data_IF_597790234767
#
_entry.id   IF_597790234767
#
_cell.length_a   1.000
_cell.length_b   1.000
_cell.length_c   1.000
_cell.angle_alpha   90.00
_cell.angle_beta   90.00
_cell.angle_gamma   90.00
#
_symmetry.space_group_name_H-M   'P 1'
#
loop_
_entity.id
_entity.type
_entity.pdbx_description
1 polymer ?
#
# COMPACT_ATOMS: atom_id res chain seq x y z
N UNK A 1 -21.48 -31.44 3.81
CA UNK A 1 -22.36 -32.33 5.03
C UNK A 1 -24.20 -32.60 4.59
N UNK A 2 -25.21 -33.27 4.56
CA UNK A 2 -26.73 -32.93 4.63
C UNK A 2 -26.66 -32.69 6.26
N UNK A 3 -28.17 -32.59 6.37
CA UNK A 3 -28.28 -32.84 7.98
C UNK A 3 -28.27 -33.87 8.26
N UNK A 4 -29.14 -34.75 7.62
CA UNK A 4 -28.87 -36.50 8.27
C UNK A 4 -27.56 -36.66 8.41
N UNK A 5 -26.41 -36.37 7.60
CA UNK A 5 -25.01 -36.76 8.02
C UNK A 5 -24.83 -36.01 9.50
N UNK A 6 -24.79 -35.13 9.18
CA UNK A 6 -24.31 -34.14 10.73
C UNK A 6 -25.29 -34.88 11.68
N UNK A 7 -26.73 -35.11 11.52
CA UNK A 7 -26.88 -36.25 13.02
C UNK A 7 -26.65 -37.08 13.57
N UNK A 8 -26.40 -38.02 11.95
CA UNK A 8 -25.10 -39.41 12.67
C UNK A 8 -24.23 -39.30 13.00
N UNK A 9 -23.47 -38.23 13.01
CA UNK A 9 -22.48 -37.84 13.25
C UNK A 9 -22.52 -37.44 15.13
N UNK A 10 -23.87 -36.84 15.10
CA UNK A 10 -23.67 -35.70 16.66
C UNK A 10 -24.68 -36.99 17.37
N UNK A 11 -25.02 -38.19 16.74
CA UNK A 11 -25.80 -39.08 17.66
C UNK A 11 -25.17 -39.61 19.06
N UNK A 12 -23.82 -39.43 19.07
CA UNK A 12 -23.48 -39.77 20.48
C UNK A 12 -24.31 -38.35 21.32
N UNK A 13 -24.63 -37.83 21.34
CA UNK A 13 -25.53 -36.80 22.29
C UNK A 13 -26.52 -37.39 22.40
N UNK A 14 -27.37 -38.24 21.80
CA UNK A 14 -28.11 -38.92 21.64
C UNK A 14 -29.49 -37.66 21.42
N UNK A 15 -30.80 -38.45 20.49
CA UNK A 15 -31.53 -37.92 18.99
C UNK A 15 -31.86 -36.10 19.65
N UNK A 16 -32.54 -36.34 20.66
CA UNK A 16 -33.26 -34.91 20.75
C UNK A 16 -31.76 -33.39 21.03
N UNK A 17 -30.74 -34.14 21.32
CA UNK A 17 -29.88 -32.90 21.76
C UNK A 17 -29.05 -32.78 20.53
N UNK A 18 -28.66 -34.50 19.78
CA UNK A 18 -28.63 -33.83 17.88
C UNK A 18 -29.02 -33.06 17.26
N UNK A 19 -30.66 -33.01 17.30
CA UNK A 19 -31.45 -32.36 16.84
C UNK A 19 -31.10 -30.89 16.80
N UNK A 20 -31.15 -30.42 17.77
CA UNK A 20 -30.92 -29.39 18.73
C UNK A 20 -29.70 -28.65 18.24
N UNK A 21 -28.56 -29.43 18.36
CA UNK A 21 -27.50 -29.05 18.35
C UNK A 21 -27.22 -28.67 16.50
N UNK A 22 -28.04 -29.59 15.58
CA UNK A 22 -27.42 -29.91 14.35
C UNK A 22 -28.66 -28.99 13.12
N UNK A 23 -30.03 -28.82 14.32
CA UNK A 23 -31.27 -27.67 13.46
C UNK A 23 -31.30 -26.81 14.16
N UNK A 24 -31.85 -27.19 15.45
CA UNK A 24 -32.76 -25.78 16.27
C UNK A 24 -31.73 -24.97 16.51
N UNK A 25 -30.44 -25.17 17.05
CA UNK A 25 -29.65 -23.89 17.47
C UNK A 25 -29.73 -23.24 16.05
N UNK A 26 -28.83 -23.77 15.01
CA UNK A 26 -27.97 -23.04 13.56
C UNK A 26 -29.93 -22.55 13.43
N UNK A 27 -30.95 -22.61 12.97
CA UNK A 27 -31.70 -22.11 12.51
C UNK A 27 -31.89 -21.09 13.67
N UNK A 28 -32.13 -20.70 15.20
CA UNK A 28 -32.61 -20.25 15.72
C UNK A 28 -31.24 -18.64 15.77
N UNK A 29 -29.70 -19.01 15.55
CA UNK A 29 -28.64 -18.08 15.04
C UNK A 29 -29.52 -17.31 13.93
N UNK A 30 -29.75 -18.09 12.44
CA UNK A 30 -30.08 -17.80 11.40
C UNK A 30 -30.86 -16.81 11.10
N UNK A 31 -31.86 -17.11 12.06
CA UNK A 31 -33.40 -16.07 12.12
C UNK A 31 -32.91 -14.62 12.96
N UNK A 32 -31.62 -14.84 13.87
CA UNK A 32 -31.19 -13.55 14.47
C UNK A 32 -30.41 -12.77 13.60
N UNK A 33 -30.08 -13.16 12.02
CA UNK A 33 -29.42 -12.22 11.31
C UNK A 33 -30.42 -11.31 10.63
N UNK A 34 -30.20 -9.96 10.81
CA UNK A 34 -30.73 -8.79 10.33
C UNK A 34 -29.70 -8.42 8.69
N UNK A 35 -31.26 -7.71 7.68
CA UNK A 35 -29.84 -6.99 6.55
C UNK A 35 -29.63 -5.76 7.23
N UNK A 36 -28.64 -5.08 7.75
CA UNK A 36 -28.40 -3.85 8.35
C UNK A 36 -27.30 -3.38 7.07
N UNK A 37 -27.55 -1.89 7.02
CA UNK A 37 -26.88 -1.05 6.39
C UNK A 37 -25.56 -0.12 7.02
N UNK A 38 -24.13 -0.96 6.83
CA UNK A 38 -23.40 -0.26 8.33
C UNK A 38 -23.12 1.26 7.78
N UNK A 39 -23.19 1.15 6.11
CA UNK A 39 -22.02 2.56 5.80
C UNK A 39 -22.76 2.69 4.12
N UNK A 40 -23.55 3.96 4.00
CA UNK A 40 -24.35 3.80 2.76
C UNK A 40 -23.47 3.54 1.32
N UNK A 41 -23.79 2.47 0.72
CA UNK A 41 -23.43 2.02 -0.32
C UNK A 41 -22.69 3.11 -1.48
N UNK A 42 -21.05 2.55 -1.88
CA UNK A 42 -20.46 3.56 -2.73
C UNK A 42 -20.16 5.18 -2.44
N UNK A 43 -20.64 5.25 -0.88
CA UNK A 43 -20.00 6.29 -0.27
C UNK A 43 -18.91 6.03 0.69
N UNK A 44 -17.33 6.35 0.02
CA UNK A 44 -16.48 7.20 0.76
C UNK A 44 -15.97 8.23 1.66
N UNK A 45 -15.40 8.03 2.88
CA UNK A 45 -15.63 9.11 3.73
C UNK A 45 -13.93 8.80 4.18
N UNK A 46 -13.05 9.84 2.93
CA UNK A 46 -11.69 9.86 3.07
C UNK A 46 -11.55 10.82 4.39
N UNK A 47 -10.40 10.58 4.94
CA UNK A 47 -10.08 11.78 6.47
C UNK A 47 -9.53 13.24 5.47
N UNK A 48 -9.73 14.03 6.03
CA UNK A 48 -8.83 15.61 5.68
C UNK A 48 -7.88 15.97 6.22
N UNK A 49 -6.88 16.22 5.42
CA UNK A 49 -5.43 16.83 5.91
C UNK A 49 -4.96 18.28 5.15
N UNK A 50 -5.29 19.20 5.94
CA UNK A 50 -5.05 20.80 5.15
C UNK A 50 -3.67 20.27 4.30
N UNK A 51 -4.15 21.38 3.08
CA UNK A 51 -2.65 21.40 2.31
C UNK A 51 -1.98 19.83 1.95
N UNK A 52 -3.06 19.05 1.93
CA UNK A 52 -2.29 17.64 0.99
C UNK A 52 -1.97 17.43 -0.41
N UNK A 53 -2.59 18.35 -0.78
CA UNK A 53 -2.22 18.40 -2.55
C UNK A 53 -1.41 18.90 -2.96
N UNK A 54 -1.21 20.19 -2.27
CA UNK A 54 0.04 21.41 -2.54
C UNK A 54 0.95 20.33 -1.73
N UNK A 55 1.66 19.91 -0.55
CA UNK A 55 2.57 19.53 -0.16
C UNK A 55 2.67 17.88 -0.40
N UNK A 56 1.84 16.99 -1.33
CA UNK A 56 2.07 16.20 -1.94
C UNK A 56 2.82 16.09 -3.13
N UNK A 57 2.28 17.39 -4.12
CA UNK A 57 2.77 17.97 -5.40
C UNK A 57 4.49 18.40 -5.13
N UNK A 58 4.52 19.34 -4.29
CA UNK A 58 5.60 19.82 -3.65
C UNK A 58 6.56 18.96 -3.25
N UNK A 59 6.46 17.66 -2.36
CA UNK A 59 7.56 16.96 -1.95
C UNK A 59 7.63 16.02 -3.68
N UNK A 60 7.45 15.20 -4.22
CA UNK A 60 7.62 14.86 -5.46
C UNK A 60 7.91 15.34 -5.87
N UNK A 61 8.14 16.33 -6.73
CA UNK A 61 8.62 17.14 -7.23
C UNK A 61 10.07 17.84 -6.94
N UNK A 62 10.07 18.22 -5.59
CA UNK A 62 11.66 18.37 -4.51
C UNK A 62 12.37 17.08 -5.17
N UNK A 63 11.84 16.06 -4.41
CA UNK A 63 12.42 14.73 -4.38
C UNK A 63 12.45 14.23 -6.04
N UNK A 64 12.00 14.70 -7.12
CA UNK A 64 12.44 14.66 -8.69
C UNK A 64 13.67 15.42 -8.93
N UNK A 65 13.66 16.57 -8.63
CA UNK A 65 14.57 17.39 -9.16
C UNK A 65 15.80 16.97 -7.95
N UNK A 66 16.06 16.88 -6.86
CA UNK A 66 17.06 16.25 -5.89
C UNK A 66 17.84 15.24 -6.58
N UNK A 67 17.10 14.17 -6.96
CA UNK A 67 17.19 12.95 -7.78
C UNK A 67 18.28 12.94 -9.69
N UNK A 68 17.06 13.64 -9.95
CA UNK A 68 17.18 14.15 -11.31
C UNK A 68 17.92 15.15 -12.56
N UNK A 69 17.69 16.36 -11.19
CA UNK A 69 17.93 17.77 -11.61
C UNK A 69 17.32 18.50 -12.20
N UNK A 70 17.49 20.07 -12.12
CA UNK A 70 16.29 20.66 -12.44
C UNK A 70 15.59 20.88 -13.93
N UNK A 71 16.30 19.71 -14.91
CA UNK A 71 15.76 19.43 -15.93
C UNK A 71 15.99 17.36 -16.07
N UNK A 72 14.61 16.95 -15.25
CA UNK A 72 14.69 15.70 -15.19
C UNK A 72 14.80 15.08 -16.96
N UNK A 73 14.45 13.99 -17.30
CA UNK A 73 13.77 12.87 -18.44
C UNK A 73 12.95 12.97 -18.52
N UNK A 74 12.44 13.32 -20.03
CA UNK A 74 10.74 13.54 -19.91
C UNK A 74 10.00 12.29 -19.80
N UNK A 75 10.99 11.42 -20.11
CA UNK A 75 10.02 10.00 -19.32
C UNK A 75 9.60 9.72 -17.71
N UNK A 76 10.29 10.56 -16.88
CA UNK A 76 9.78 10.63 -15.56
C UNK A 76 8.67 11.84 -15.50
N UNK A 77 9.17 12.98 -15.92
CA UNK A 77 7.89 14.10 -15.98
C UNK A 77 6.75 13.61 -16.57
N UNK A 78 6.10 13.06 -17.65
CA UNK A 78 5.47 12.43 -18.36
C UNK A 78 4.76 11.08 -17.64
N UNK A 79 5.88 10.24 -16.63
CA UNK A 79 5.07 9.14 -15.85
C UNK A 79 4.38 10.04 -14.10
N UNK A 80 5.31 10.87 -13.73
CA UNK A 80 4.98 11.87 -13.01
C UNK A 80 3.53 12.52 -12.91
N UNK A 81 3.53 13.07 -14.18
CA UNK A 81 2.25 13.66 -14.55
C UNK A 81 0.54 13.06 -14.91
N UNK A 82 1.16 11.59 -14.96
CA UNK A 82 0.05 10.72 -15.21
C UNK A 82 -0.60 10.13 -13.90
N UNK A 83 0.73 10.17 -12.72
CA UNK A 83 0.43 9.72 -11.54
C UNK A 83 -0.13 10.70 -10.94
N UNK A 84 0.55 11.87 -10.86
CA UNK A 84 -0.41 13.13 -10.39
C UNK A 84 -1.52 13.50 -10.46
N UNK A 85 -1.97 13.43 -11.70
CA UNK A 85 -3.11 13.99 -12.34
C UNK A 85 -4.47 12.48 -11.83
N UNK A 86 -3.98 11.48 -11.67
CA UNK A 86 -4.75 10.90 -11.15
C UNK A 86 -5.07 10.67 -9.27
N UNK A 87 -4.17 10.96 -8.64
CA UNK A 87 -3.81 11.21 -7.33
C UNK A 87 -4.51 12.12 -6.80
N UNK A 88 -4.06 13.29 -7.19
CA UNK A 88 -4.46 14.91 -6.71
C UNK A 88 -5.64 14.94 -6.48
N UNK A 89 -6.12 15.84 -5.56
CA UNK A 89 -7.92 15.85 -5.28
C UNK A 89 -8.81 14.76 -5.03
N UNK A 90 -8.29 13.38 -4.92
CA UNK A 90 -8.66 12.06 -4.89
C UNK A 90 -8.27 11.38 -3.93
N UNK A 91 -6.66 11.14 -4.03
CA UNK A 91 -6.39 10.47 -2.92
C UNK A 91 -4.37 10.79 -2.26
N UNK A 92 -4.85 12.54 -2.51
CA UNK A 92 -3.11 13.22 -1.68
C UNK A 92 -3.70 12.72 -0.90
N UNK A 93 -4.47 12.86 0.56
CA UNK A 93 -5.01 12.20 1.97
C UNK A 93 -4.60 10.95 2.22
N UNK A 94 -4.93 10.19 1.50
CA UNK A 94 -3.93 8.79 1.43
C UNK A 94 -2.63 8.86 1.53
N UNK A 95 -2.12 9.57 0.64
CA UNK A 95 -0.48 9.82 0.26
C UNK A 95 -0.02 9.81 1.14
N UNK A 96 -0.58 11.04 1.67
CA UNK A 96 0.11 11.97 2.90
C UNK A 96 -0.05 11.59 3.98
N UNK A 97 -0.60 10.26 4.39
CA UNK A 97 -1.15 9.80 5.37
C UNK A 97 -0.10 8.75 5.61
N UNK A 98 -0.15 8.33 5.24
CA UNK A 98 1.21 7.05 5.26
C UNK A 98 2.76 7.48 5.09
N UNK A 99 2.76 9.02 3.84
CA UNK A 99 4.04 10.02 3.63
C UNK A 99 4.32 10.22 5.90
N UNK A 100 3.60 10.71 6.46
CA UNK A 100 3.90 11.23 7.61
C UNK A 100 4.20 10.41 8.55
N UNK A 101 3.01 8.72 8.27
CA UNK A 101 3.51 7.90 9.14
C UNK A 101 4.61 7.30 8.81
N UNK A 102 5.51 6.76 7.77
CA UNK A 102 6.94 6.59 7.41
C UNK A 102 7.79 7.56 8.01
N UNK A 103 7.71 8.93 7.40
CA UNK A 103 8.63 9.72 8.19
C UNK A 103 8.95 10.03 9.58
N UNK A 104 7.90 9.88 10.38
CA UNK A 104 7.95 9.62 11.80
C UNK A 104 8.49 8.55 12.71
N UNK A 105 8.19 7.49 11.84
CA UNK A 105 9.01 6.51 12.07
C UNK A 105 10.42 6.42 12.11
N UNK A 106 10.68 6.63 10.81
CA UNK A 106 12.48 7.30 10.24
C UNK A 106 12.77 7.79 10.95
N UNK A 107 12.55 9.10 12.09
CA UNK A 107 12.55 10.07 12.16
C UNK A 107 13.10 9.48 13.33
N UNK A 108 12.46 8.55 14.29
CA UNK A 108 12.55 8.05 15.54
C UNK A 108 13.40 6.31 15.48
N UNK A 109 14.17 6.24 14.21
CA UNK A 109 15.00 5.46 14.24
C UNK A 109 14.74 4.11 13.50
N UNK A 110 13.83 3.77 13.25
CA UNK A 110 12.39 2.63 13.00
C UNK A 110 12.48 2.92 11.28
N UNK A 111 12.67 1.85 10.76
CA UNK A 111 12.44 1.07 9.56
C UNK A 111 10.95 0.78 9.56
N UNK A 112 10.81 1.15 7.77
CA UNK A 112 8.94 0.88 7.54
C UNK A 112 9.27 0.15 6.41
N UNK A 113 8.86 -0.45 6.06
CA UNK A 113 8.64 -1.49 4.52
C UNK A 113 6.97 -1.20 3.94
N UNK A 114 7.29 -0.57 2.54
CA UNK A 114 5.88 -1.01 2.16
C UNK A 114 5.93 -2.37 1.36
N UNK A 115 4.46 -2.84 1.39
CA UNK A 115 4.03 -3.68 0.74
C UNK A 115 2.94 -3.79 -0.48
N UNK A 116 3.15 -4.86 -1.40
CA UNK A 116 1.72 -5.01 -1.98
C UNK A 116 1.75 -3.80 -3.25
N UNK A 117 1.28 -3.28 -3.96
CA UNK A 117 0.86 -3.07 -5.00
C UNK A 117 1.61 -1.46 -5.28
N UNK A 118 1.68 -0.83 -3.97
CA UNK A 118 2.40 0.71 -3.60
C UNK A 118 3.71 0.77 -4.28
N UNK A 119 4.50 -0.20 -4.69
CA UNK A 119 5.92 -0.26 -5.46
C UNK A 119 5.83 -0.28 -6.44
N UNK A 120 4.12 0.62 -7.04
CA UNK A 120 4.68 0.68 -8.66
C UNK A 120 4.25 2.08 -8.75
N UNK A 121 4.03 2.65 -7.66
CA UNK A 121 4.01 4.56 -7.46
C UNK A 121 5.05 5.18 -7.73
N UNK A 122 5.49 6.12 -8.57
CA UNK A 122 6.16 6.77 -8.98
C UNK A 122 6.12 7.63 -7.84
N UNK A 123 5.15 8.49 -7.50
CA UNK A 123 4.45 9.40 -6.65
C UNK A 123 5.05 9.06 -5.04
N UNK A 124 4.93 7.32 -4.97
CA UNK A 124 4.53 6.25 -3.77
C UNK A 124 6.62 6.66 -3.38
N UNK A 125 7.22 6.53 -4.54
CA UNK A 125 8.99 6.68 -4.04
C UNK A 125 9.29 7.93 -3.85
N UNK A 126 8.90 8.82 -4.90
CA UNK A 126 9.36 10.72 -4.96
C UNK A 126 8.87 10.88 -3.47
N UNK A 127 7.61 10.69 -2.68
CA UNK A 127 7.40 11.26 -1.64
C UNK A 127 7.90 10.54 -0.16
N UNK A 128 9.04 9.24 -0.53
CA UNK A 128 9.33 8.69 0.67
C UNK A 128 8.03 7.75 1.36
N UNK A 129 7.13 7.17 0.59
CA UNK A 129 6.58 5.98 1.01
C UNK A 129 7.08 4.36 0.97
N UNK A 130 7.85 4.22 0.00
CA UNK A 130 8.51 3.44 -0.63
C UNK A 130 9.58 3.66 -1.16
N UNK A 131 10.43 2.38 -0.95
CA UNK A 131 11.78 2.75 -1.34
C UNK A 131 12.20 1.96 -2.88
N UNK A 132 10.69 1.42 -3.38
CA UNK A 132 10.94 0.57 -5.19
C UNK A 132 10.74 1.77 -5.96
N UNK A 133 11.80 1.74 -6.77
CA UNK A 133 11.36 3.00 -7.88
C UNK A 133 11.26 2.93 -8.97
N UNK A 134 9.35 2.55 -9.41
CA UNK A 134 9.02 1.88 -10.32
C UNK A 134 9.39 2.20 -11.89
N UNK A 135 9.93 3.11 -12.19
CA UNK A 135 10.86 3.52 -13.30
C UNK A 135 11.57 2.23 -14.15
N UNK A 136 11.80 2.41 -15.19
CA UNK A 136 12.78 1.33 -15.93
C UNK A 136 14.27 1.10 -15.72
N UNK A 137 15.13 0.13 -15.42
CA UNK A 137 16.31 -0.30 -15.34
C UNK A 137 17.02 1.60 -16.06
N UNK A 138 17.69 1.99 -14.93
CA UNK A 138 18.62 3.07 -15.20
C UNK A 138 19.60 3.48 -13.66
N UNK A 139 20.99 4.20 -14.73
CA UNK A 139 21.49 5.00 -13.80
C UNK A 139 21.51 6.35 -13.77
N UNK A 140 21.51 6.14 -12.21
CA UNK A 140 21.80 8.29 -11.95
C UNK A 140 22.67 8.06 -10.78
N UNK A 141 23.07 9.00 -11.64
CA UNK A 141 24.45 10.16 -11.05
C UNK A 141 24.47 10.42 -9.60
N UNK A 142 24.71 10.54 -8.45
CA UNK A 142 24.19 11.00 -7.57
C UNK A 142 24.85 12.32 -7.21
N UNK A 143 26.18 12.69 -7.57
CA UNK A 143 26.73 13.94 -7.97
C UNK A 143 25.94 15.30 -8.83
N UNK A 144 26.32 14.85 -10.42
CA UNK A 144 25.97 15.73 -11.43
C UNK A 144 23.99 15.46 -12.08
N UNK A 145 23.78 14.23 -11.17
CA UNK A 145 22.36 13.98 -11.58
C UNK A 145 22.44 13.63 -13.10
N UNK A 146 23.10 13.84 -13.98
CA UNK A 146 22.78 12.59 -15.08
C UNK A 146 22.42 11.23 -15.15
N UNK A 147 21.43 10.70 -16.02
CA UNK A 147 20.80 9.65 -15.61
C UNK A 147 20.76 9.04 -17.85
N UNK A 148 20.80 7.56 -17.63
CA UNK A 148 20.86 7.13 -18.43
C UNK A 148 19.94 5.63 -18.29
N UNK A 149 18.54 5.61 -19.12
CA UNK A 149 17.53 4.73 -19.12
C UNK A 149 17.61 3.29 -20.00
N UNK A 150 17.40 2.20 -19.52
CA UNK A 150 17.61 1.14 -20.68
C UNK A 150 16.08 0.43 -20.46
N UNK A 151 15.76 1.09 -22.02
CA UNK A 151 14.33 0.84 -22.20
C UNK A 151 13.91 -0.49 -23.29
N UNK A 152 15.00 -0.89 -23.74
CA UNK A 152 15.18 -2.22 -24.71
C UNK A 152 15.05 -3.75 -23.66
N UNK A 153 14.64 -3.99 -22.91
CA UNK A 153 14.04 -4.92 -22.57
C UNK A 153 15.90 -6.03 -21.82
N UNK A 154 16.77 -5.26 -22.22
CA UNK A 154 18.01 -6.09 -21.66
C UNK A 154 18.25 -6.22 -19.95
N UNK A 155 17.30 -6.13 -18.64
CA UNK A 155 17.66 -5.98 -17.72
C UNK A 155 15.87 -6.03 -16.95
N UNK A 156 15.85 -6.90 -16.07
CA UNK A 156 14.79 -6.85 -15.19
C UNK A 156 14.93 -5.62 -14.45
N UNK A 157 15.84 -5.67 -13.73
CA UNK A 157 15.80 -4.63 -12.63
C UNK A 157 17.30 -3.40 -12.29
N UNK A 158 17.27 -2.36 -12.02
CA UNK A 158 18.20 -1.72 -11.97
C UNK A 158 19.55 -2.41 -11.19
N UNK A 159 19.58 -3.73 -10.47
CA UNK A 159 19.85 -4.20 -9.83
C UNK A 159 20.96 -5.63 -10.80
N UNK A 160 20.63 -5.52 -11.45
CA UNK A 160 21.15 -7.09 -12.81
C UNK A 160 21.92 -6.14 -13.38
N UNK A 161 22.29 -4.93 -13.60
CA UNK A 161 22.87 -3.91 -14.49
C UNK A 161 24.25 -3.99 -14.03
N UNK A 162 25.40 -4.09 -15.01
CA UNK A 162 26.56 -3.63 -14.62
C UNK A 162 27.34 -2.50 -13.43
N UNK A 163 28.46 -2.24 -13.02
CA UNK A 163 28.87 -1.00 -12.03
C UNK A 163 29.14 -0.49 -13.77
N UNK A 164 28.68 1.12 -13.45
CA UNK A 164 29.56 1.86 -14.51
C UNK A 164 29.80 3.14 -13.81
N UNK A 165 30.40 3.80 -13.95
CA UNK A 165 30.87 5.29 -14.03
C UNK A 165 30.12 6.41 -14.46
N UNK A 166 30.05 7.49 -14.35
CA UNK A 166 29.23 8.42 -15.01
C UNK A 166 30.37 9.06 -15.84
N UNK A 167 29.67 9.40 -17.20
CA UNK A 167 30.54 9.66 -18.14
C UNK A 167 30.70 11.12 -18.29
N UNK A 168 30.01 11.81 -17.27
CA UNK A 168 30.29 13.37 -17.41
C UNK A 168 31.03 14.01 -15.61
N UNK A 169 30.76 13.51 -15.28
CA UNK A 169 31.74 13.78 -13.93
C UNK A 169 32.71 12.57 -13.27
N UNK A 170 32.82 11.46 -13.67
CA UNK A 170 33.08 10.00 -13.40
C UNK A 170 33.50 9.77 -11.94
N UNK A 171 31.93 10.50 -11.56
CA UNK A 171 31.09 9.44 -10.29
C UNK A 171 30.38 8.19 -10.51
N UNK A 172 30.96 6.91 -9.57
CA UNK A 172 30.03 5.79 -9.23
C UNK A 172 28.72 6.28 -9.23
N UNK A 173 27.94 5.31 -10.73
CA UNK A 173 26.75 5.57 -10.97
C UNK A 173 25.98 4.51 -9.47
N UNK A 174 24.66 5.06 -9.34
CA UNK A 174 23.70 4.22 -8.77
C UNK A 174 22.76 3.49 -9.79
N UNK A 175 22.66 2.35 -10.03
CA UNK A 175 21.58 1.54 -10.46
C UNK A 175 20.33 1.63 -9.84
N UNK A 176 19.01 1.75 -10.71
CA UNK A 176 18.19 1.68 -9.83
C UNK A 176 16.84 1.38 -10.66
N UNK A 177 15.71 1.42 -10.22
CA UNK A 177 14.71 0.89 -11.39
C UNK A 177 14.21 -0.46 -11.42
N UNK A 178 12.52 -0.51 -11.37
CA UNK A 178 12.18 -2.23 -11.28
C UNK A 178 10.87 -2.10 -12.48
N UNK A 179 10.84 -1.00 -13.15
CA UNK A 179 10.21 -1.08 -14.50
C UNK A 179 8.46 -2.07 -14.12
N UNK A 180 7.92 -0.95 -13.10
CA UNK A 180 6.90 -1.35 -12.50
C UNK A 180 5.60 -0.61 -13.39
N UNK A 181 4.22 -1.06 -14.15
CA UNK A 181 3.02 0.14 -14.74
C UNK A 181 2.73 0.81 -13.27
N UNK A 182 1.96 1.75 -13.57
CA UNK A 182 1.21 2.48 -12.77
C UNK A 182 -0.27 1.46 -12.35
N UNK A 183 -0.61 1.29 -13.99
CA UNK A 183 -1.97 0.47 -13.62
C UNK A 183 -2.33 -0.83 -12.53
N UNK A 184 -0.59 -1.09 -12.17
CA UNK A 184 -0.47 -2.07 -10.78
C UNK A 184 -1.10 -2.18 -9.84
N UNK A 185 -1.46 -0.23 -9.52
CA UNK A 185 -1.99 0.17 -8.28
C UNK A 185 -3.34 0.97 -8.56
N UNK A 186 -3.67 1.67 -9.22
CA UNK A 186 -4.65 1.94 -9.37
C UNK A 186 -5.37 1.82 -10.57
N UNK A 187 -5.04 0.39 -11.47
CA UNK A 187 -6.01 -0.34 -12.20
C UNK A 187 -5.81 0.87 -13.46
N UNK A 188 -6.40 -0.28 -14.83
CA UNK A 188 -6.34 0.70 -15.75
C UNK A 188 -7.70 1.93 -15.95
N UNK A 189 -7.68 3.42 -15.68
CA UNK A 189 -8.57 4.49 -16.28
C UNK A 189 -8.70 5.05 -14.40
N UNK A 190 -7.92 4.12 -13.89
CA UNK A 190 -8.03 5.01 -11.91
C UNK A 190 -9.38 4.66 -11.51
N UNK A 191 -9.24 3.25 -11.99
CA UNK A 191 -10.87 2.66 -11.16
C UNK A 191 -10.73 1.90 -9.94
N UNK A 192 -9.39 1.63 -9.51
CA UNK A 192 -9.30 0.75 -8.24
C UNK A 192 -9.08 2.13 -7.19
N UNK A 193 -9.38 2.26 -5.77
CA UNK A 193 -9.43 2.76 -4.53
C UNK A 193 -7.38 2.30 -4.23
N UNK A 194 -6.44 2.89 -4.14
CA UNK A 194 -5.21 2.83 -3.66
C UNK A 194 -5.65 2.12 -2.45
N UNK A 195 -4.64 1.15 -2.08
CA UNK A 195 -4.40 0.80 -0.87
C UNK A 195 -2.88 0.28 -0.89
N UNK A 196 -2.41 0.98 0.16
CA UNK A 196 -1.02 1.22 1.03
C UNK A 196 -0.70 0.63 2.35
N UNK A 197 -0.46 -0.45 2.08
CA UNK A 197 -0.11 -1.45 3.12
C UNK A 197 2.08 -0.73 3.75
N UNK A 198 1.72 -0.58 5.00
CA UNK A 198 2.70 -0.28 5.83
C UNK A 198 3.30 -1.04 6.73
N UNK A 199 4.68 -2.02 6.84
CA UNK A 199 5.14 -2.98 7.61
C UNK A 199 5.67 -2.02 8.47
N UNK A 200 5.86 -1.87 9.73
CA UNK A 200 6.47 -1.66 11.11
C UNK A 200 7.01 -2.24 11.68
N UNK A 201 8.13 -1.92 12.48
CA UNK A 201 8.66 -2.55 13.36
C UNK A 201 7.65 -2.69 14.77
N UNK A 202 7.37 -4.29 15.15
CA UNK A 202 6.47 -4.25 16.45
C UNK A 202 6.71 -3.65 17.11
N UNK A 203 7.69 -3.30 17.64
CA UNK A 203 8.51 -1.85 18.49
C UNK A 203 7.85 -0.61 18.81
N UNK A 204 7.76 -0.37 17.36
CA UNK A 204 7.16 1.02 17.11
C UNK A 204 5.54 0.76 16.72
N UNK A 205 5.17 -0.44 16.07
CA UNK A 205 3.89 -0.42 15.65
C UNK A 205 2.49 0.37 16.63
N UNK A 206 2.64 0.48 18.03
CA UNK A 206 1.80 0.94 18.63
C UNK A 206 1.88 2.64 18.29
N UNK A 207 3.13 3.04 18.36
CA UNK A 207 3.25 4.51 18.41
C UNK A 207 3.27 4.93 17.10
N UNK A 208 2.94 4.22 15.82
CA UNK A 208 2.33 4.66 14.35
C UNK A 208 0.65 4.68 14.82
N UNK A 209 0.45 4.03 15.10
CA UNK A 209 -1.49 3.91 15.76
C UNK A 209 -1.63 5.38 16.29
N UNK A 210 -0.92 5.29 17.44
CA UNK A 210 -1.03 6.87 18.29
C UNK A 210 -0.97 8.04 17.00
N UNK A 211 0.57 8.49 16.61
CA UNK A 211 0.49 8.89 15.43
C UNK A 211 -0.57 9.30 14.66
N UNK A 212 -1.48 8.14 14.25
CA UNK A 212 -2.45 8.20 13.50
C UNK A 212 -4.38 8.74 13.71
N UNK A 213 -3.95 8.45 15.12
CA UNK A 213 -4.72 9.34 16.24
C UNK A 213 -4.56 11.05 16.30
N UNK A 214 -3.04 11.32 16.25
CA UNK A 214 -2.69 12.58 16.69
C UNK A 214 -3.04 13.10 15.16
N UNK A 215 -2.80 13.02 14.06
CA UNK A 215 -3.15 12.95 12.64
C UNK A 215 -4.82 13.23 12.32
N UNK A 216 -5.64 12.55 13.13
CA UNK A 216 -7.36 12.80 12.47
C UNK A 216 -7.95 12.29 13.99
N UNK A 217 -7.52 12.15 15.31
CA UNK A 217 -8.28 12.54 16.61
C UNK A 217 -8.87 10.97 16.99
N UNK A 218 -8.55 11.39 17.57
CA UNK A 218 -9.42 9.85 19.09
C UNK A 218 -10.64 9.40 18.36
N UNK A 219 -11.90 10.49 18.13
CA UNK A 219 -13.04 10.07 17.51
C UNK A 219 -13.21 9.18 16.17
N UNK A 220 -12.30 9.56 15.40
CA UNK A 220 -11.85 9.56 14.06
C UNK A 220 -11.00 8.06 13.61
N UNK A 221 -9.68 7.52 14.56
CA UNK A 221 -9.07 6.32 13.60
C UNK A 221 -9.58 5.29 14.78
N UNK A 222 -9.55 3.79 14.24
CA UNK A 222 -10.23 2.73 14.89
C UNK A 222 -9.32 1.73 14.01
N UNK A 223 -9.26 0.98 15.20
CA UNK A 223 -8.55 -0.33 14.60
C UNK A 223 -9.64 -1.42 14.07
N UNK A 224 -9.75 -1.92 13.00
CA UNK A 224 -10.11 -2.98 12.23
C UNK A 224 -10.00 -4.14 12.71
N UNK A 225 -11.12 -4.64 12.91
CA UNK A 225 -11.05 -6.07 13.35
C UNK A 225 -11.24 -7.37 12.35
N UNK A 226 -10.31 -8.80 12.35
CA UNK A 226 -10.69 -9.50 11.42
C UNK A 226 -11.20 -11.04 12.27
N UNK A 227 -12.16 -11.37 11.62
CA UNK A 227 -13.00 -12.99 11.64
C UNK A 227 -11.81 -13.91 11.11
N UNK A 228 -11.08 -14.43 12.49
CA UNK A 228 -10.25 -15.59 11.73
C UNK A 228 -11.12 -16.95 12.24
N UNK A 229 -10.67 -18.16 10.98
CA UNK A 229 -11.62 -19.31 11.84
C UNK A 229 -10.31 -20.05 11.53
N UNK A 230 -10.14 -21.48 12.37
CA UNK A 230 -9.68 -22.53 12.35
C UNK A 230 -9.51 -23.16 10.93
N UNK A 231 -8.88 -23.50 10.16
CA UNK A 231 -8.96 -24.73 8.74
C UNK A 231 -8.69 -25.34 9.54
N UNK A 232 -8.70 -26.89 8.23
CA UNK A 232 -8.03 -28.01 8.74
C UNK A 232 -6.46 -27.83 8.47
N UNK A 233 -6.11 -27.25 7.92
CA UNK A 233 -4.31 -26.93 7.93
C UNK A 233 -4.03 -26.67 9.10
N UNK A 234 -4.96 -25.78 10.13
CA UNK A 234 -4.44 -24.88 11.18
C UNK A 234 -4.84 -25.42 12.37
N UNK A 235 -5.75 -26.80 11.88
CA UNK A 235 -5.91 -27.94 13.53
C UNK A 235 -4.95 -28.80 13.91
N UNK A 236 -3.81 -28.94 13.47
CA UNK A 236 -2.96 -29.94 13.65
C UNK A 236 -1.68 -29.29 13.77
#
# INVERSE_FOLDING_TARGET
>A
KTTDEMLEEFSYLGEDKAYEVVVTNPRHIADLVEEIELLPPGQLFPPRLENSEEDLNRLVWDKCHELYGDQPPQLIVDRLNVELGSILGKYDVVYMSAQKLVQRSLENGYLVGSRGSVGSSLVAYMSGITEVNSLPPHYRCPKCRHSEFITDGSFGCGADMSDKVCPVCGEQYVKDGFDIPFETFLGYGGGKVPDIDLNFSGEYQARAHRHAVEMFGETQVFRAGTIGTLKDKTVY
#
